data_IF_468419020001
#
_entry.id   IF_468419020001
#
_cell.length_a   1.000
_cell.length_b   1.000
_cell.length_c   1.000
_cell.angle_alpha   90.00
_cell.angle_beta   90.00
_cell.angle_gamma   90.00
#
_symmetry.space_group_name_H-M   'P 1'
#
loop_
_entity.id
_entity.type
_entity.pdbx_description
1 polymer ?
#
# COMPACT_ATOMS: atom_id res chain seq x y z
N UNK A 1 -72.89 21.66 6.43
CA UNK A 1 -72.15 20.60 6.82
C UNK A 1 -70.73 20.98 6.10
N UNK A 2 -69.75 20.48 6.71
CA UNK A 2 -68.33 20.41 5.87
C UNK A 2 -68.01 21.40 4.65
N UNK A 3 -67.28 21.82 4.71
CA UNK A 3 -65.48 22.30 4.97
C UNK A 3 -65.03 21.74 4.42
N UNK A 4 -63.93 21.49 3.35
CA UNK A 4 -62.92 20.89 2.94
C UNK A 4 -61.77 21.82 2.77
N UNK A 5 -60.64 20.98 3.39
CA UNK A 5 -59.21 21.95 3.95
C UNK A 5 -58.25 21.91 2.90
N UNK A 6 -57.17 23.17 2.29
CA UNK A 6 -55.91 22.39 1.56
C UNK A 6 -55.95 22.11 0.35
N UNK A 7 -54.66 22.53 -0.47
CA UNK A 7 -53.59 22.77 0.46
C UNK A 7 -52.63 23.76 -0.76
N UNK A 8 -51.91 24.64 -0.16
CA UNK A 8 -50.52 25.78 -0.47
C UNK A 8 -49.12 24.69 -1.09
N UNK A 9 -49.06 24.73 -2.39
CA UNK A 9 -48.02 24.14 -2.59
C UNK A 9 -46.87 25.60 -3.52
N UNK A 10 -46.07 25.71 -2.65
CA UNK A 10 -45.01 26.41 -2.44
C UNK A 10 -43.87 25.96 -3.38
N UNK A 11 -43.59 26.19 -4.66
CA UNK A 11 -42.11 25.25 -5.27
C UNK A 11 -40.84 26.14 -5.14
N UNK A 12 -40.39 25.36 -3.89
CA UNK A 12 -39.28 25.64 -3.48
C UNK A 12 -38.12 24.96 -4.40
N UNK A 13 -37.30 25.78 -5.33
CA UNK A 13 -36.50 25.63 -6.25
C UNK A 13 -34.88 25.20 -5.77
N UNK A 14 -34.81 23.82 -5.66
CA UNK A 14 -33.53 22.99 -5.49
C UNK A 14 -32.77 23.68 -6.57
N UNK A 15 -31.87 24.69 -5.54
CA UNK A 15 -30.22 24.78 -5.69
C UNK A 15 -29.32 23.69 -5.70
N UNK A 16 -29.02 22.50 -6.85
CA UNK A 16 -28.10 22.00 -6.73
C UNK A 16 -26.60 22.56 -5.83
N UNK A 17 -26.04 22.54 -4.76
CA UNK A 17 -24.80 22.25 -4.62
C UNK A 17 -23.85 21.43 -5.60
N UNK A 18 -23.64 22.04 -6.32
CA UNK A 18 -22.55 21.17 -7.16
C UNK A 18 -21.59 20.93 -6.11
N UNK A 19 -21.15 19.48 -5.79
CA UNK A 19 -20.13 19.11 -4.71
C UNK A 19 -18.80 19.03 -5.37
N UNK A 20 -17.99 20.20 -5.26
CA UNK A 20 -16.95 20.23 -6.35
C UNK A 20 -16.18 18.82 -5.53
N UNK A 21 -15.95 17.79 -6.15
CA UNK A 21 -15.38 16.55 -6.20
C UNK A 21 -14.00 16.44 -6.57
N UNK A 22 -13.19 16.84 -4.69
CA UNK A 22 -12.02 16.87 -4.55
C UNK A 22 -11.24 15.67 -5.41
N UNK A 23 -10.09 16.19 -6.64
CA UNK A 23 -9.28 15.39 -6.87
C UNK A 23 -8.67 14.41 -6.26
N UNK A 24 -9.18 13.21 -7.23
CA UNK A 24 -8.43 11.62 -6.70
C UNK A 24 -7.45 12.02 -6.18
N UNK A 25 -6.90 11.19 -4.76
CA UNK A 25 -5.55 11.30 -4.11
C UNK A 25 -4.39 10.50 -5.39
N UNK A 26 -3.54 10.79 -5.47
CA UNK A 26 -2.25 10.46 -6.15
C UNK A 26 -2.00 8.95 -5.67
N UNK A 27 -2.05 8.47 -4.56
CA UNK A 27 -2.28 7.41 -3.85
C UNK A 27 -3.46 7.05 -2.77
N UNK A 28 -3.66 6.12 -2.93
CA UNK A 28 -4.89 5.73 -2.28
C UNK A 28 -4.85 3.82 -1.40
N UNK A 29 -4.30 3.82 0.18
CA UNK A 29 -4.20 2.23 0.53
C UNK A 29 -5.43 1.90 0.34
N UNK A 30 -5.15 0.21 -0.50
CA UNK A 30 -6.78 -0.55 -0.50
C UNK A 30 -6.62 -1.78 0.47
N UNK A 31 -5.51 -2.29 0.58
CA UNK A 31 -5.58 -3.25 1.52
C UNK A 31 -3.68 -3.18 2.03
N UNK A 32 -3.82 -4.12 3.45
CA UNK A 32 -2.12 -4.02 3.43
C UNK A 32 -2.46 -5.96 4.03
N UNK A 33 -1.80 -6.53 3.73
CA UNK A 33 -0.99 -7.76 3.15
C UNK A 33 0.33 -8.20 4.17
N UNK A 34 0.13 -9.14 5.52
CA UNK A 34 1.51 -9.49 6.35
C UNK A 34 1.60 -10.50 5.35
N UNK A 35 3.07 -10.23 5.42
CA UNK A 35 3.86 -11.51 4.91
C UNK A 35 4.25 -11.99 6.11
N UNK A 36 3.77 -12.13 7.37
CA UNK A 36 3.99 -13.04 8.73
C UNK A 36 2.67 -13.38 9.18
N UNK A 37 2.85 -14.78 9.44
CA UNK A 37 1.21 -15.62 9.88
C UNK A 37 0.71 -14.91 11.22
N UNK A 38 -0.19 -14.62 11.66
CA UNK A 38 -0.45 -13.98 12.56
C UNK A 38 -0.82 -14.55 13.66
N UNK A 39 -0.30 -15.58 14.16
CA UNK A 39 0.27 -16.02 15.66
C UNK A 39 1.37 -15.74 15.67
N UNK A 40 2.39 -15.08 14.96
CA UNK A 40 3.62 -14.74 14.67
C UNK A 40 3.81 -13.14 14.74
N UNK A 41 2.81 -12.55 14.75
CA UNK A 41 2.69 -10.62 14.77
C UNK A 41 3.73 -10.44 15.68
N UNK A 42 2.94 -10.74 16.89
CA UNK A 42 3.26 -10.13 18.56
C UNK A 42 4.48 -10.59 18.78
N UNK A 43 5.06 -11.64 18.19
CA UNK A 43 6.41 -11.72 18.07
C UNK A 43 7.62 -11.20 17.78
N UNK A 44 6.90 -10.58 16.02
CA UNK A 44 7.93 -9.62 15.13
C UNK A 44 7.40 -8.31 16.22
N UNK A 45 6.49 -7.52 16.03
CA UNK A 45 6.48 -6.30 16.18
C UNK A 45 6.18 -5.91 17.65
N UNK A 46 5.36 -7.07 18.78
CA UNK A 46 5.41 -6.46 19.89
C UNK A 46 4.09 -6.48 20.07
N UNK A 47 3.32 -6.22 21.19
CA UNK A 47 1.95 -5.95 21.88
C UNK A 47 1.34 -4.35 21.32
N UNK A 48 2.17 -3.47 21.15
CA UNK A 48 1.69 -2.46 20.67
C UNK A 48 2.18 -2.50 19.12
N UNK A 49 1.02 -2.32 18.16
CA UNK A 49 0.87 -2.47 16.73
C UNK A 49 1.05 -0.14 16.20
N UNK A 50 1.02 0.42 16.87
CA UNK A 50 1.02 2.04 16.73
C UNK A 50 2.71 2.28 15.93
N UNK A 51 3.58 1.78 16.36
CA UNK A 51 4.39 2.09 15.09
C UNK A 51 4.40 1.66 13.98
N UNK A 52 3.73 0.29 13.97
CA UNK A 52 3.67 -0.52 12.75
C UNK A 52 3.06 0.44 11.73
N UNK A 53 1.55 1.23 12.15
CA UNK A 53 0.46 1.79 11.91
C UNK A 53 1.18 3.14 11.55
N UNK A 54 1.80 3.90 12.56
CA UNK A 54 2.77 5.35 11.87
C UNK A 54 3.52 4.62 10.17
N UNK A 55 4.27 3.88 10.61
CA UNK A 55 4.82 3.10 9.33
C UNK A 55 4.45 3.06 8.27
N UNK A 56 3.22 2.80 7.96
CA UNK A 56 2.52 2.44 6.79
C UNK A 56 1.66 3.58 6.40
N UNK A 57 1.91 4.62 7.38
CA UNK A 57 1.17 5.78 7.09
C UNK A 57 2.20 6.61 6.46
N UNK A 58 3.40 6.65 7.30
CA UNK A 58 4.20 7.47 6.51
C UNK A 58 4.86 6.90 4.79
N UNK A 59 4.84 5.66 4.73
CA UNK A 59 5.14 5.11 3.40
C UNK A 59 4.25 5.41 2.51
N UNK A 60 2.57 5.59 3.08
CA UNK A 60 1.83 6.05 1.87
C UNK A 60 1.77 7.72 1.73
N UNK A 61 1.58 8.31 2.81
CA UNK A 61 2.35 9.31 2.41
C UNK A 61 3.44 10.10 1.24
N UNK A 62 4.25 9.18 1.56
CA UNK A 62 5.46 9.70 0.86
C UNK A 62 5.26 9.06 -0.19
N UNK A 63 4.77 7.96 -0.47
CA UNK A 63 3.82 7.25 -1.86
C UNK A 63 3.22 8.42 -2.61
N UNK A 64 2.69 8.81 -1.66
CA UNK A 64 1.47 9.63 -2.05
C UNK A 64 2.32 11.38 -2.86
N UNK A 65 3.25 11.49 -1.98
CA UNK A 65 4.40 12.93 -2.70
C UNK A 65 4.94 12.68 -3.52
N UNK A 66 5.48 11.72 -3.68
CA UNK A 66 6.31 11.16 -4.60
C UNK A 66 5.79 11.22 -6.05
N UNK A 67 4.39 10.67 -5.98
CA UNK A 67 3.59 10.42 -7.16
C UNK A 67 2.86 11.63 -8.15
N UNK A 68 2.52 12.14 -6.88
CA UNK A 68 1.79 13.47 -7.10
C UNK A 68 2.76 14.57 -8.26
N UNK A 69 3.69 14.48 -8.27
CA UNK A 69 4.96 15.31 -8.61
C UNK A 69 4.94 14.51 -9.87
N UNK A 70 4.51 13.39 -10.58
CA UNK A 70 4.70 12.87 -11.45
C UNK A 70 3.44 12.91 -13.09
N UNK A 71 3.60 12.79 -13.70
CA UNK A 71 2.70 12.26 -14.56
C UNK A 71 2.01 11.26 -14.16
N UNK A 72 0.76 11.21 -14.35
CA UNK A 72 0.03 9.86 -13.43
C UNK A 72 0.07 8.76 -14.41
N UNK A 73 0.76 8.07 -14.23
CA UNK A 73 1.08 6.54 -14.79
C UNK A 73 0.05 5.71 -15.14
N UNK A 74 0.78 4.77 -16.33
CA UNK A 74 -0.34 3.91 -17.08
C UNK A 74 -1.31 3.10 -15.95
N UNK A 75 -0.79 2.36 -15.17
CA UNK A 75 -1.19 1.52 -14.23
C UNK A 75 -2.02 1.67 -13.24
N UNK A 76 -2.80 1.17 -13.09
CA UNK A 76 -4.02 1.42 -11.71
C UNK A 76 -3.96 1.58 -10.39
N UNK A 77 -2.70 0.24 -10.35
CA UNK A 77 -2.23 0.07 -8.61
C UNK A 77 -0.62 0.20 -8.57
N UNK A 78 -0.36 0.08 -7.29
CA UNK A 78 0.75 -0.15 -7.19
C UNK A 78 1.00 -1.02 -6.01
N UNK A 79 1.91 -2.33 -5.78
CA UNK A 79 2.04 -2.91 -5.18
C UNK A 79 3.52 -2.40 -4.46
N UNK A 80 3.53 -2.58 -3.04
CA UNK A 80 4.53 -1.95 -2.27
C UNK A 80 5.15 -2.88 -1.58
N UNK A 81 5.83 -3.97 -1.33
CA UNK A 81 6.24 -4.43 -0.25
C UNK A 81 7.67 -3.89 0.30
N UNK A 82 7.09 -4.91 1.17
CA UNK A 82 8.43 -4.28 2.68
C UNK A 82 8.75 -5.09 3.27
N UNK A 83 10.25 -5.03 3.32
CA UNK A 83 10.97 -6.51 4.37
C UNK A 83 11.86 -5.23 5.40
N UNK A 84 11.68 -5.98 6.50
CA UNK A 84 12.36 -5.33 7.65
C UNK A 84 13.13 -6.50 8.68
N UNK A 85 14.72 -6.18 8.20
CA UNK A 85 15.83 -6.54 9.22
C UNK A 85 15.54 -5.74 10.80
N UNK A 86 16.53 -6.51 11.61
CA UNK A 86 17.30 -5.86 12.82
C UNK A 86 17.51 -4.24 12.68
N UNK A 87 17.84 -3.65 13.57
CA UNK A 87 18.19 -2.11 13.60
C UNK A 87 17.35 -1.28 12.58
N UNK A 88 16.16 -1.04 11.91
CA UNK A 88 15.06 -0.56 11.40
C UNK A 88 15.75 -0.84 10.05
N UNK A 89 16.51 -1.73 9.42
CA UNK A 89 17.32 -2.11 8.27
C UNK A 89 15.39 -2.18 7.28
N UNK A 90 15.20 -1.21 6.56
CA UNK A 90 14.29 -2.10 5.33
C UNK A 90 14.50 -1.89 3.90
N UNK A 91 14.19 -2.32 3.15
CA UNK A 91 14.10 -2.34 2.02
C UNK A 91 12.81 -2.68 1.32
N UNK A 92 12.19 -1.69 0.41
CA UNK A 92 11.09 -2.33 -0.48
C UNK A 92 11.20 -2.33 -1.83
N UNK A 93 10.02 -2.68 -2.38
CA UNK A 93 9.95 -3.41 -3.80
C UNK A 93 8.71 -2.56 -4.06
N UNK A 94 8.44 -2.07 -5.20
CA UNK A 94 7.51 -1.04 -6.14
C UNK A 94 7.09 -1.79 -7.50
N UNK A 95 6.01 -2.71 -7.51
CA UNK A 95 5.81 -3.01 -8.46
C UNK A 95 4.16 -2.58 -9.51
N UNK A 96 4.31 -2.13 -10.37
CA UNK A 96 3.20 -1.83 -11.22
C UNK A 96 1.89 -2.70 -11.23
N UNK A 97 0.72 -2.46 -11.23
CA UNK A 97 -0.82 -3.32 -11.26
C UNK A 97 -1.36 -2.91 -11.94
N UNK A 98 -1.58 -3.63 -13.12
CA UNK A 98 -3.04 -3.19 -14.28
C UNK A 98 -2.19 -1.74 -14.99
N UNK A 99 -0.79 -2.20 -15.30
CA UNK A 99 -0.72 -1.29 -16.77
C UNK A 99 1.05 -0.89 -15.84
N UNK A 100 1.61 0.00 -16.87
CA UNK A 100 2.96 0.45 -16.73
C UNK A 100 3.14 1.59 -16.02
N UNK A 101 4.67 1.62 -14.79
CA UNK A 101 5.36 2.41 -14.23
C UNK A 101 6.62 3.05 -14.90
N UNK A 102 6.93 4.24 -15.18
CA UNK A 102 8.38 4.01 -15.96
C UNK A 102 9.03 3.48 -14.97
N UNK A 103 10.25 2.60 -15.65
CA UNK A 103 10.69 2.11 -14.35
C UNK A 103 11.85 2.90 -13.65
N UNK A 104 12.51 4.35 -13.82
CA UNK A 104 13.40 5.35 -13.07
C UNK A 104 12.36 5.82 -12.17
N UNK A 105 10.96 5.77 -12.71
CA UNK A 105 9.99 6.21 -11.07
C UNK A 105 9.98 5.11 -10.16
N UNK A 106 9.73 3.36 -10.59
CA UNK A 106 9.73 2.53 -9.50
C UNK A 106 11.09 2.57 -8.75
N UNK A 107 12.02 2.72 -9.62
CA UNK A 107 13.85 2.62 -8.72
C UNK A 107 13.62 3.93 -7.74
N UNK A 108 12.79 4.99 -8.16
CA UNK A 108 12.88 6.52 -7.46
C UNK A 108 12.06 5.98 -6.23
N UNK A 109 10.94 5.13 -6.49
CA UNK A 109 10.27 4.83 -5.41
C UNK A 109 10.96 3.37 -4.30
N UNK A 110 11.27 3.06 -4.75
CA UNK A 110 11.87 1.60 -4.42
C UNK A 110 13.12 2.52 -3.02
N UNK A 111 13.54 3.34 -3.51
CA UNK A 111 14.69 4.53 -3.48
C UNK A 111 14.66 5.23 -2.15
N UNK A 112 13.20 6.05 -2.38
CA UNK A 112 12.95 6.92 -1.22
C UNK A 112 12.27 6.19 -0.17
N UNK A 113 11.20 5.06 -0.64
CA UNK A 113 10.34 4.65 0.63
C UNK A 113 10.85 4.28 1.29
N UNK A 114 12.56 3.09 0.79
CA UNK A 114 13.13 2.49 1.64
C UNK A 114 13.92 3.55 2.90
N UNK A 115 14.02 4.54 2.47
CA UNK A 115 14.37 5.90 3.17
C UNK A 115 13.53 6.30 4.73
N UNK A 116 11.97 5.88 4.22
CA UNK A 116 10.99 5.95 5.40
C UNK A 116 11.86 5.27 6.66
N UNK A 117 12.03 5.69 7.78
CA UNK A 117 12.30 4.88 9.01
C UNK A 117 11.62 3.97 9.68
N UNK A 118 12.22 2.76 9.53
CA UNK A 118 11.11 1.44 9.84
C UNK A 118 11.13 1.27 11.38
N UNK A 119 9.82 0.47 11.84
CA UNK A 119 9.60 0.25 13.16
C UNK A 119 11.08 -0.80 13.39
N UNK A 120 11.05 -0.64 14.85
CA UNK A 120 12.00 -1.56 15.69
C UNK A 120 11.27 -3.02 15.56
N UNK A 121 11.52 -4.37 15.12
CA UNK A 121 11.25 -5.98 15.27
C UNK A 121 11.40 -6.12 16.35
N UNK A 122 10.68 -6.57 17.36
CA UNK A 122 10.94 -7.51 18.50
C UNK A 122 11.86 -8.95 18.18
N UNK A 123 11.39 -9.39 16.97
CA UNK A 123 11.89 -10.33 16.15
C UNK A 123 12.41 -10.13 14.81
N UNK A 124 13.47 -10.28 14.31
CA UNK A 124 13.58 -10.26 12.60
C UNK A 124 13.60 -11.40 12.19
N UNK A 125 13.61 -11.82 10.93
CA UNK A 125 12.53 -10.61 9.86
C UNK A 125 11.52 -10.62 9.88
N UNK A 126 10.53 -9.52 9.42
CA UNK A 126 9.01 -9.18 9.13
C UNK A 126 8.88 -8.67 8.05
N UNK A 127 7.95 -9.15 7.13
CA UNK A 127 7.39 -8.22 5.98
C UNK A 127 6.15 -7.93 5.85
N UNK A 128 5.78 -7.16 4.88
CA UNK A 128 4.40 -6.85 4.42
C UNK A 128 4.15 -6.40 2.83
N UNK A 129 3.16 -6.65 2.60
CA UNK A 129 3.02 -5.58 1.00
C UNK A 129 1.31 -4.38 1.46
N UNK A 130 1.95 -3.38 0.73
CA UNK A 130 0.90 -1.95 0.78
C UNK A 130 0.20 -2.10 -0.56
N UNK A 131 -1.30 -2.44 -0.89
CA UNK A 131 -1.68 -2.48 -2.24
C UNK A 131 -2.43 -1.26 -2.72
N UNK A 132 -2.11 -0.12 -3.51
CA UNK A 132 -2.12 1.28 -3.72
C UNK A 132 -3.04 1.40 -4.83
N UNK A 133 -4.16 1.59 -4.81
CA UNK A 133 -4.46 2.31 -5.99
C UNK A 133 -3.83 3.90 -6.21
N UNK A 134 -3.89 4.18 -7.61
CA UNK A 134 -3.74 5.45 -7.98
C UNK A 134 -4.39 5.83 -8.59
N UNK A 135 -4.50 7.52 -8.70
CA UNK A 135 -5.23 8.39 -8.42
C UNK A 135 -6.91 8.12 -9.29
N UNK A 136 -7.62 7.04 -8.09
CA UNK A 136 -8.55 6.99 -7.99
C UNK A 136 -9.08 5.50 -9.06
N UNK A 137 -8.47 4.45 -9.24
CA UNK A 137 -8.15 4.21 -9.99
C UNK A 137 -8.50 2.41 -9.17
N UNK A 138 -9.38 1.58 -9.88
CA UNK A 138 -9.29 0.28 -9.04
C UNK A 138 -8.83 -0.90 -9.85
N UNK A 139 -7.72 -1.34 -9.68
CA UNK A 139 -6.99 -2.73 -10.03
C UNK A 139 -8.14 -3.76 -9.60
N UNK A 140 -8.29 -4.74 -10.76
CA UNK A 140 -9.44 -5.78 -10.55
C UNK A 140 -8.74 -6.66 -9.66
N UNK A 141 -7.24 -6.98 -9.43
CA UNK A 141 -6.49 -8.14 -8.92
C UNK A 141 -4.67 -7.41 -8.34
N UNK A 142 -4.34 -7.72 -7.36
CA UNK A 142 -2.74 -7.25 -6.77
C UNK A 142 -2.01 -8.64 -7.16
N UNK A 143 -0.87 -9.06 -7.24
CA UNK A 143 -0.07 -9.97 -7.28
C UNK A 143 -0.16 -10.03 -5.67
N UNK A 144 0.05 -11.46 -5.54
CA UNK A 144 0.28 -11.88 -4.09
C UNK A 144 1.76 -11.70 -3.35
N UNK A 145 2.78 -11.54 -3.94
CA UNK A 145 4.24 -11.06 -3.79
C UNK A 145 4.57 -10.47 -5.24
N UNK A 146 5.78 -9.57 -5.00
CA UNK A 146 6.70 -8.84 -6.32
C UNK A 146 6.78 -10.19 -7.07
N UNK A 147 7.29 -9.97 -8.22
CA UNK A 147 7.76 -11.13 -9.17
C UNK A 147 8.84 -10.92 -9.29
N UNK A 148 9.95 -10.32 -8.79
CA UNK A 148 11.51 -10.17 -8.01
C UNK A 148 11.77 -11.30 -7.31
N UNK A 149 10.70 -11.27 -6.60
CA UNK A 149 10.74 -12.46 -5.18
C UNK A 149 10.21 -13.55 -5.83
N UNK A 150 9.54 -13.63 -6.80
CA UNK A 150 8.86 -15.26 -7.19
C UNK A 150 10.12 -15.57 -8.43
N UNK A 151 10.59 -15.09 -8.63
CA UNK A 151 11.85 -15.11 -9.79
C UNK A 151 13.36 -15.51 -8.94
N UNK A 152 13.34 -14.62 -7.71
CA UNK A 152 14.18 -15.17 -6.83
C UNK A 152 13.87 -17.02 -6.18
N UNK A 153 13.31 -16.95 -5.73
CA UNK A 153 12.49 -17.92 -4.91
C UNK A 153 12.87 -19.20 -6.34
N UNK A 154 11.72 -19.08 -7.92
CA UNK A 154 12.46 -19.67 -8.54
C UNK A 154 13.88 -20.54 -8.77
N UNK A 155 14.84 -19.77 -8.31
CA UNK A 155 16.11 -19.60 -9.48
C UNK A 155 16.71 -20.17 -7.76
N UNK A 156 16.46 -20.46 -6.51
CA UNK A 156 17.09 -21.29 -6.05
C UNK A 156 16.13 -22.16 -5.40
N UNK A 157 15.01 -22.85 -6.28
CA UNK A 157 14.43 -24.13 -6.22
C UNK A 157 13.49 -23.82 -4.52
N UNK A 158 13.34 -22.78 -3.98
CA UNK A 158 12.55 -22.55 -2.97
C UNK A 158 11.44 -22.62 -2.86
N UNK A 159 10.04 -22.50 -1.93
CA UNK A 159 8.60 -22.00 -2.11
C UNK A 159 9.07 -21.10 -1.60
N UNK A 160 8.18 -19.70 -2.03
CA UNK A 160 7.59 -18.68 -1.80
C UNK A 160 6.86 -19.15 0.00
N UNK A 161 7.55 -19.42 0.59
CA UNK A 161 7.19 -19.43 1.89
C UNK A 161 6.79 -18.50 2.91
N UNK A 162 5.37 -18.42 3.72
CA UNK A 162 5.60 -17.39 4.93
C UNK A 162 5.63 -18.24 6.16
N UNK A 163 6.57 -17.86 7.10
CA UNK A 163 7.20 -16.90 7.41
C UNK A 163 8.11 -16.29 6.30
N UNK A 164 8.71 -14.85 6.77
CA UNK A 164 9.63 -14.43 5.81
C UNK A 164 11.09 -14.51 5.83
N UNK A 165 11.49 -15.48 6.89
CA UNK A 165 12.94 -15.83 7.40
C UNK A 165 14.00 -16.39 6.26
N UNK A 166 13.20 -17.24 5.61
CA UNK A 166 14.11 -17.90 4.46
C UNK A 166 13.62 -17.43 3.10
N UNK A 167 12.98 -16.50 2.95
CA UNK A 167 12.73 -15.78 1.53
C UNK A 167 13.92 -14.68 1.61
N UNK A 168 13.50 -13.89 2.80
CA UNK A 168 14.59 -12.82 3.27
C UNK A 168 16.24 -13.33 3.08
N UNK A 169 16.92 -14.37 3.22
CA UNK A 169 17.91 -15.27 3.26
C UNK A 169 18.62 -14.98 1.19
N UNK A 170 17.57 -15.11 0.83
CA UNK A 170 17.56 -15.28 -0.60
C UNK A 170 17.31 -13.61 -1.84
N UNK A 171 15.91 -13.06 -1.19
CA UNK A 171 15.63 -11.62 -2.09
C UNK A 171 16.64 -10.92 -1.43
N UNK A 172 16.90 -10.42 0.12
CA UNK A 172 18.17 -9.67 0.61
C UNK A 172 18.64 -10.25 1.26
N UNK A 173 19.92 -10.97 0.95
CA UNK A 173 20.96 -11.57 1.80
C UNK A 173 21.82 -10.56 2.53
N UNK A 174 22.87 -11.49 4.14
CA UNK A 174 23.08 -9.84 4.64
C UNK A 174 24.22 -10.29 3.78
N UNK A 175 25.16 -9.19 4.07
CA UNK A 175 26.27 -8.68 3.23
C UNK A 175 27.77 -9.45 4.07
#
# INVERSE_FOLDING_TARGET
>A
MLSRLVLLTLAAALANPSVAADKPKAVELNQLRLYVPIPELEQRFGDDVQPLSKYIKALEEKAGELLAKEKPPKAKGLLIAVGIKSKKDARVWCEAVEGDVPADLIKSLDKELGKVQAVDLVKAPAGFAMEVKLFGQKPDKFPEFPQSWVEAAKKEKKQLLVPPDELFKSIWPDK
#
